data_IF_967742230727
#
_entry.id   IF_967742230727
#
_cell.length_a   1.000
_cell.length_b   1.000
_cell.length_c   1.000
_cell.angle_alpha   90.00
_cell.angle_beta   90.00
_cell.angle_gamma   90.00
#
_symmetry.space_group_name_H-M   'P 1'
#
loop_
_entity.id
_entity.type
_entity.pdbx_description
1 polymer ?
#
# COMPACT_ATOMS: atom_id res chain seq x y z
N UNK A 1 12.86 -22.69 -0.80
CA UNK A 1 12.45 -22.42 -1.73
C UNK A 1 12.49 -20.98 -2.22
N UNK A 2 13.38 -20.57 -3.14
CA UNK A 2 13.33 -18.84 -3.62
C UNK A 2 11.57 -18.70 -3.80
N UNK A 3 11.53 -17.16 -3.50
CA UNK A 3 9.85 -16.70 -3.42
C UNK A 3 10.33 -16.67 -5.13
N UNK A 4 8.62 -16.79 -5.29
CA UNK A 4 8.28 -16.35 -6.75
C UNK A 4 8.53 -15.14 -7.28
N UNK A 5 8.71 -14.45 -8.65
CA UNK A 5 9.07 -13.60 -8.81
C UNK A 5 8.22 -12.58 -8.74
N UNK A 6 8.52 -11.24 -8.34
CA UNK A 6 7.44 -10.38 -7.68
C UNK A 6 7.15 -10.66 -6.28
N UNK A 7 7.10 -11.72 -5.59
CA UNK A 7 6.99 -12.26 -4.08
C UNK A 7 7.56 -11.72 -3.07
N UNK A 8 7.62 -11.37 -2.15
CA UNK A 8 8.54 -11.29 -0.67
C UNK A 8 8.51 -12.34 0.12
N UNK A 9 9.49 -13.10 0.57
CA UNK A 9 9.52 -14.58 1.15
C UNK A 9 9.01 -14.52 2.50
N UNK A 10 8.94 -13.02 3.49
CA UNK A 10 8.83 -12.70 4.51
C UNK A 10 7.11 -12.18 4.82
N UNK A 11 5.93 -12.45 3.82
CA UNK A 11 4.97 -11.66 3.23
C UNK A 11 4.17 -13.30 4.01
N UNK A 12 3.08 -12.99 4.64
CA UNK A 12 1.71 -14.09 4.10
C UNK A 12 0.96 -13.51 2.82
N UNK A 13 1.17 -14.72 1.69
CA UNK A 13 0.49 -14.35 0.91
C UNK A 13 -0.87 -14.63 0.89
N UNK A 14 -1.63 -13.41 0.07
CA UNK A 14 -3.30 -13.48 0.02
C UNK A 14 -3.33 -13.27 -1.54
N UNK A 15 -2.87 -14.32 -2.44
CA UNK A 15 -3.14 -13.54 -3.88
C UNK A 15 -4.57 -12.70 -4.12
N UNK A 16 -4.73 -11.16 -4.86
CA UNK A 16 -5.55 -10.84 -4.90
C UNK A 16 -5.69 -11.42 -6.71
N UNK A 17 -6.99 -11.39 -7.26
CA UNK A 17 -7.41 -11.23 -8.96
C UNK A 17 -7.86 -9.48 -9.13
N UNK A 18 -7.27 -8.65 -8.29
CA UNK A 18 -8.08 -7.02 -8.54
C UNK A 18 -6.44 -6.67 -8.98
N UNK A 19 -5.68 -6.94 -9.94
CA UNK A 19 -4.79 -6.67 -10.91
C UNK A 19 -4.62 -7.14 -12.08
N UNK A 20 -3.59 -5.79 -13.14
CA UNK A 20 -2.88 -6.46 -14.51
C UNK A 20 -2.00 -6.00 -15.25
N UNK A 21 -1.59 -6.45 -15.85
CA UNK A 21 -0.21 -6.14 -16.34
C UNK A 21 0.05 -4.60 -16.38
N UNK A 22 1.66 -4.17 -15.92
CA UNK A 22 2.26 -2.74 -16.25
C UNK A 22 2.07 -2.64 -17.63
N UNK A 23 2.21 -1.22 -18.28
CA UNK A 23 2.97 -1.10 -19.41
C UNK A 23 4.35 -1.30 -19.93
N UNK A 24 4.70 -1.71 -20.69
CA UNK A 24 6.07 -2.25 -21.20
C UNK A 24 6.89 -1.01 -20.82
N UNK A 25 8.31 -1.26 -19.93
CA UNK A 25 9.08 -0.23 -20.36
C UNK A 25 9.00 0.53 -19.26
N UNK A 26 7.80 0.61 -18.31
CA UNK A 26 7.80 1.68 -17.22
C UNK A 26 8.57 1.23 -16.30
N UNK A 27 9.21 1.97 -15.70
CA UNK A 27 9.96 1.73 -14.74
C UNK A 27 9.05 2.04 -13.42
N UNK A 28 9.16 0.99 -12.26
CA UNK A 28 8.97 0.99 -10.68
C UNK A 28 9.61 1.87 -9.94
N UNK A 29 9.44 2.95 -9.67
CA UNK A 29 10.07 4.10 -9.16
C UNK A 29 9.42 5.09 -8.18
N UNK A 30 8.07 4.42 -8.00
CA UNK A 30 7.15 5.19 -6.55
C UNK A 30 7.02 4.15 -5.62
N UNK A 31 6.80 4.40 -4.53
CA UNK A 31 6.12 3.99 -3.11
C UNK A 31 5.13 4.88 -2.92
N UNK A 32 3.62 4.01 -2.76
CA UNK A 32 2.45 4.83 -2.59
C UNK A 32 2.12 4.36 -1.01
N UNK A 33 2.05 5.60 -0.08
CA UNK A 33 1.66 4.84 0.99
C UNK A 33 0.24 5.03 1.19
N UNK A 34 -0.43 4.15 1.65
CA UNK A 34 -1.80 4.39 2.47
C UNK A 34 -2.15 3.66 3.68
N UNK A 35 -3.48 4.23 4.36
CA UNK A 35 -4.11 4.04 5.71
C UNK A 35 -5.41 2.94 5.07
N UNK A 36 -5.71 1.98 5.75
CA UNK A 36 -7.08 1.31 5.67
C UNK A 36 -7.17 0.65 6.80
N UNK A 37 -8.36 0.72 7.72
CA UNK A 37 -8.99 -0.40 8.34
C UNK A 37 -10.73 -0.47 7.88
N UNK A 38 -11.47 -1.17 8.42
CA UNK A 38 -13.01 -2.20 8.21
C UNK A 38 -12.85 -2.88 9.28
N UNK A 39 -14.04 -2.33 9.50
CA UNK A 39 -14.74 -1.50 9.69
C UNK A 39 -13.94 -0.03 9.83
N UNK A 40 -14.17 0.68 9.60
CA UNK A 40 -13.10 2.05 9.80
C UNK A 40 -13.04 2.43 11.53
N UNK A 41 -11.55 2.40 11.74
CA UNK A 41 -11.52 2.44 13.62
C UNK A 41 -10.94 1.15 13.44
N UNK A 42 -11.29 -0.15 13.24
CA UNK A 42 -11.41 -1.30 13.87
C UNK A 42 -10.12 -2.05 12.75
N UNK A 43 -8.95 -2.35 13.79
CA UNK A 43 -7.81 -3.18 13.52
C UNK A 43 -7.54 -4.47 14.00
N UNK A 44 -8.59 -4.97 13.74
CA UNK A 44 -8.86 -6.47 13.62
C UNK A 44 -9.69 -6.87 12.66
N UNK A 45 -9.36 -8.07 12.24
CA UNK A 45 -10.34 -9.22 11.65
C UNK A 45 -9.63 -9.27 10.27
N UNK A 46 -10.58 -9.76 9.42
CA UNK A 46 -9.62 -10.39 7.80
C UNK A 46 -10.41 -9.50 6.65
N UNK A 47 -11.56 -8.40 7.35
CA UNK A 47 -12.40 -7.14 6.23
C UNK A 47 -11.52 -6.58 5.30
N UNK A 48 -10.36 -6.72 5.53
CA UNK A 48 -9.37 -5.72 4.16
C UNK A 48 -8.70 -7.00 3.51
N UNK A 49 -8.48 -8.07 3.51
CA UNK A 49 -8.30 -9.49 3.04
C UNK A 49 -9.12 -9.49 1.75
N UNK A 50 -10.19 -9.86 2.82
CA UNK A 50 -11.71 -10.36 1.75
C UNK A 50 -12.32 -9.16 0.63
N UNK A 51 -12.08 -7.35 1.23
CA UNK A 51 -12.38 -6.60 0.31
C UNK A 51 -11.19 -6.63 -0.87
N UNK A 52 -9.65 -6.88 -0.82
CA UNK A 52 -9.05 -7.12 -1.99
C UNK A 52 -8.86 -8.80 -2.28
N UNK A 53 -9.75 -9.71 -1.85
CA UNK A 53 -10.01 -10.76 -2.72
C UNK A 53 -11.24 -11.31 -3.09
N UNK A 54 -12.14 -10.16 -3.24
CA UNK A 54 -13.68 -9.95 -4.05
C UNK A 54 -14.50 -11.21 -2.89
N UNK A 55 -14.21 -10.83 -1.67
CA UNK A 55 -14.86 -11.65 -0.70
C UNK A 55 -15.80 -10.76 0.62
N UNK A 56 -15.52 -10.01 0.86
CA UNK A 56 -15.66 -9.05 1.57
C UNK A 56 -17.57 -8.89 1.14
N UNK A 57 -18.38 -9.18 2.61
CA UNK A 57 -19.93 -9.64 2.54
C UNK A 57 -20.43 -7.98 2.63
N UNK A 58 -21.12 -7.29 1.64
CA UNK A 58 -21.43 -5.94 2.01
C UNK A 58 -22.42 -5.64 3.15
N UNK A 59 -22.88 -7.13 3.72
CA UNK A 59 -24.26 -6.62 4.46
C UNK A 59 -23.62 -7.34 5.79
N UNK A 60 -22.16 -7.63 5.96
CA UNK A 60 -21.60 -7.48 7.25
C UNK A 60 -21.07 -6.92 8.64
N UNK A 61 -20.80 -5.39 7.88
CA UNK A 61 -21.08 -4.36 8.57
C UNK A 61 -22.02 -3.17 7.73
N UNK A 62 -22.72 -1.98 8.31
CA UNK A 62 -23.31 -0.64 7.37
C UNK A 62 -22.36 0.22 6.79
N UNK A 63 -21.00 0.18 7.29
CA UNK A 63 -19.87 0.83 6.61
C UNK A 63 -19.47 0.19 5.25
N UNK A 64 -19.72 -0.86 4.71
CA UNK A 64 -19.27 -2.10 3.69
C UNK A 64 -20.14 -1.54 2.62
N UNK A 65 -21.21 -1.06 2.48
CA UNK A 65 -22.33 -1.01 1.73
C UNK A 65 -21.68 0.37 0.27
N UNK A 66 -20.89 1.35 1.26
CA UNK A 66 -19.78 1.93 -0.37
C UNK A 66 -18.90 1.17 -1.12
N UNK A 67 -18.41 0.06 -0.37
CA UNK A 67 -17.66 -0.93 -1.07
C UNK A 67 -18.02 -2.03 -1.92
N UNK A 68 -19.66 -1.94 -1.94
CA UNK A 68 -20.44 -3.06 -2.58
C UNK A 68 -19.76 -3.25 -4.43
N UNK A 69 -19.42 -4.01 -4.83
CA UNK A 69 -18.44 -4.59 -5.93
C UNK A 69 -17.35 -3.65 -6.26
N UNK A 70 -16.93 -3.00 -5.11
CA UNK A 70 -15.72 -2.15 -5.21
C UNK A 70 -14.29 -3.13 -5.76
N UNK A 71 -13.69 -3.55 -6.95
CA UNK A 71 -12.93 -4.09 -6.98
C UNK A 71 -11.27 -2.99 -7.17
N UNK A 72 -10.43 -3.11 -5.72
CA UNK A 72 -9.64 -2.35 -5.90
C UNK A 72 -8.07 -3.86 -5.33
N UNK A 73 -7.03 -3.06 -4.39
CA UNK A 73 -6.27 -4.09 -4.14
C UNK A 73 -5.12 -3.34 -3.69
N UNK A 74 -3.75 -3.73 -3.01
CA UNK A 74 -2.80 -3.31 -2.80
C UNK A 74 -1.47 -3.81 -3.08
N UNK A 75 -0.34 -3.88 -3.30
CA UNK A 75 0.35 -4.85 -2.97
C UNK A 75 0.52 -5.85 -1.52
N UNK A 76 0.68 -4.60 -0.88
CA UNK A 76 1.29 -5.47 0.57
C UNK A 76 -0.21 -4.42 1.79
N UNK A 77 -0.03 -5.25 2.64
CA UNK A 77 -1.28 -4.73 4.27
C UNK A 77 0.14 -4.50 5.43
N UNK A 78 0.23 -3.95 6.55
CA UNK A 78 0.91 -4.06 7.39
C UNK A 78 0.34 -3.89 8.54
N UNK A 79 0.05 -4.50 9.11
CA UNK A 79 -0.90 -4.74 10.39
C UNK A 79 -0.32 -4.16 11.63
N UNK A 80 -1.23 -3.60 12.52
CA UNK A 80 -0.69 -2.99 13.99
C UNK A 80 0.70 -3.72 14.52
N UNK A 81 0.27 -4.67 14.17
CA UNK A 81 1.80 -5.23 14.91
C UNK A 81 3.01 -6.10 13.94
N UNK A 82 2.94 -5.08 12.61
CA UNK A 82 3.85 -5.57 12.00
C UNK A 82 3.54 -6.73 11.06
N UNK A 83 2.47 -7.27 11.11
CA UNK A 83 2.71 -8.53 10.37
C UNK A 83 2.31 -8.18 8.84
N UNK A 84 2.92 -8.96 7.58
CA UNK A 84 3.21 -8.10 6.74
C UNK A 84 2.40 -9.21 5.48
N UNK A 85 1.80 -8.71 4.83
CA UNK A 85 0.67 -9.19 3.89
C UNK A 85 0.88 -9.19 2.42
N UNK A 86 1.09 -10.05 1.61
CA UNK A 86 1.11 -9.24 0.14
C UNK A 86 0.01 -9.90 -0.79
N UNK A 87 -0.74 -9.27 -1.56
CA UNK A 87 -2.00 -9.50 -2.52
C UNK A 87 -1.73 -10.02 -3.62
N UNK A 88 -0.45 -8.45 -4.62
CA UNK A 88 0.12 -8.92 -5.84
C UNK A 88 1.44 -8.91 -5.41
N UNK A 89 1.91 -9.34 -6.81
CA UNK A 89 3.51 -9.20 -7.27
C UNK A 89 3.48 -8.18 -7.47
N UNK A 90 4.97 -7.30 -6.78
CA UNK A 90 4.90 -6.46 -7.38
C UNK A 90 5.54 -6.23 -9.08
N UNK A 91 5.85 -7.35 -9.27
CA UNK A 91 5.77 -6.56 -10.83
C UNK A 91 4.64 -6.73 -12.08
N UNK A 92 3.55 -7.01 -11.31
CA UNK A 92 2.18 -6.92 -11.28
C UNK A 92 1.82 -5.72 -11.06
N UNK A 93 0.79 -5.11 -11.48
CA UNK A 93 0.16 -3.61 -11.24
C UNK A 93 -1.03 -3.74 -10.20
N UNK A 94 -1.27 -3.26 -9.13
CA UNK A 94 -2.38 -3.80 -8.33
C UNK A 94 -3.40 -2.37 -8.23
N UNK A 95 -4.12 -2.38 -8.11
CA UNK A 95 -5.18 -1.41 -8.08
C UNK A 95 -5.31 -0.66 -7.12
N UNK A 96 -4.82 0.47 -6.60
CA UNK A 96 -4.37 1.10 -5.49
C UNK A 96 -4.52 2.57 -4.99
N UNK A 97 -4.53 3.44 -6.20
CA UNK A 97 -3.99 4.91 -6.85
C UNK A 97 -5.41 5.54 -7.12
N UNK A 98 -6.28 4.64 -8.34
CA UNK A 98 -7.26 5.24 -9.25
C UNK A 98 -6.77 6.32 -9.55
N UNK A 99 -7.18 7.51 -9.93
CA UNK A 99 -7.15 8.62 -10.94
C UNK A 99 -6.23 9.16 -10.00
N UNK A 100 -4.89 9.32 -10.28
CA UNK A 100 -3.51 10.11 -9.51
C UNK A 100 -2.79 10.62 -10.54
N UNK A 101 -1.88 11.71 -10.02
CA UNK A 101 -0.66 12.44 -10.64
C UNK A 101 0.42 12.35 -9.42
N UNK A 102 1.53 12.36 -10.19
CA UNK A 102 2.90 12.15 -9.53
C UNK A 102 3.99 13.03 -10.73
N UNK A 103 4.85 14.15 -10.25
CA UNK A 103 5.40 14.80 -10.85
C UNK A 103 5.24 15.10 -12.53
N UNK A 104 3.71 15.21 -12.77
CA UNK A 104 3.83 15.86 -13.83
C UNK A 104 3.19 14.31 -14.84
N UNK A 105 3.10 13.11 -13.88
CA UNK A 105 2.68 11.69 -14.80
C UNK A 105 1.63 11.44 -13.87
N UNK A 106 0.58 10.59 -14.68
CA UNK A 106 -0.62 10.19 -14.47
C UNK A 106 -0.54 8.63 -14.33
N UNK A 107 -1.93 8.43 -13.27
CA UNK A 107 -2.11 7.12 -13.67
C UNK A 107 -0.90 6.34 -12.59
N UNK A 108 -0.89 6.43 -11.39
CA UNK A 108 0.24 6.06 -11.06
C UNK A 108 1.00 4.62 -10.54
N UNK A 109 -0.70 3.83 -10.40
CA UNK A 109 -0.49 2.62 -10.48
C UNK A 109 0.57 1.81 -11.62
N UNK A 110 0.65 2.58 -12.92
CA UNK A 110 1.47 2.00 -13.80
C UNK A 110 2.74 2.45 -13.28
N UNK A 111 3.48 2.71 -12.37
CA UNK A 111 4.53 3.09 -11.92
C UNK A 111 5.73 3.18 -10.00
N UNK A 112 3.63 2.80 -9.59
CA UNK A 112 4.15 2.55 -7.98
C UNK A 112 4.22 0.91 -7.48
N UNK A 113 4.24 0.97 -6.23
CA UNK A 113 4.39 -0.09 -5.40
C UNK A 113 3.09 0.60 -4.34
N UNK A 114 2.06 0.23 -4.44
CA UNK A 114 0.80 0.59 -3.03
C UNK A 114 1.27 -0.67 -1.74
N UNK A 115 1.22 0.29 -0.67
CA UNK A 115 1.77 -0.20 0.84
C UNK A 115 0.11 0.12 1.94
N UNK A 116 -0.50 -0.47 2.21
CA UNK A 116 -1.28 -0.19 3.25
C UNK A 116 -0.97 -0.68 4.49
N UNK A 117 -1.15 0.92 5.32
CA UNK A 117 -0.68 0.34 6.61
C UNK A 117 -2.20 -0.06 7.50
N UNK A 118 -2.17 -0.71 8.12
CA UNK A 118 -3.81 -1.17 9.20
C UNK A 118 -3.99 0.33 9.86
N UNK A 119 -4.62 1.55 9.75
CA UNK A 119 -4.77 3.02 9.99
C UNK A 119 -6.83 3.45 9.65
N UNK A 120 -6.92 4.51 10.20
CA UNK A 120 -7.58 4.98 10.29
C UNK A 120 -7.76 6.85 9.74
N UNK A 121 -6.24 7.11 10.24
CA UNK A 121 -6.04 8.82 9.66
C UNK A 121 -6.38 9.26 11.12
N UNK A 122 -6.75 8.91 12.06
CA UNK A 122 -6.66 9.44 13.41
C UNK A 122 -6.21 9.04 14.76
N UNK A 123 -5.41 7.67 14.40
CA UNK A 123 -4.46 7.00 15.59
C UNK A 123 -3.39 6.88 14.75
N UNK A 124 -2.00 7.40 15.49
CA UNK A 124 -0.86 7.59 15.34
C UNK A 124 -0.32 5.73 14.40
N UNK A 125 0.26 5.24 13.72
CA UNK A 125 0.90 4.38 13.63
C UNK A 125 1.66 3.76 14.68
N UNK A 126 2.16 2.84 14.59
CA UNK A 126 2.78 1.79 15.48
C UNK A 126 4.39 1.81 15.22
N UNK A 127 5.84 1.43 16.30
CA UNK A 127 6.43 1.25 15.83
C UNK A 127 6.51 0.06 15.19
N UNK A 128 6.19 -1.21 15.36
CA UNK A 128 6.43 -2.28 14.53
C UNK A 128 5.73 -2.27 12.75
N UNK A 129 5.34 -1.10 13.06
CA UNK A 129 4.17 -0.54 11.65
C UNK A 129 5.65 0.12 10.26
N UNK A 130 6.17 1.43 11.36
CA UNK A 130 7.42 1.62 10.91
C UNK A 130 8.54 0.96 10.28
N UNK A 131 8.85 -0.46 11.49
CA UNK A 131 10.06 -0.76 11.15
C UNK A 131 10.07 -2.15 10.18
N UNK A 132 8.71 -2.27 10.28
CA UNK A 132 7.96 -3.38 8.85
C UNK A 132 8.15 -2.70 7.69
N UNK A 133 8.01 -1.10 7.77
CA UNK A 133 7.90 -0.44 6.92
C UNK A 133 9.02 -0.17 5.52
N UNK A 134 9.37 -0.09 6.60
CA UNK A 134 11.59 0.56 6.51
C UNK A 134 11.76 -1.06 5.75
N UNK A 135 12.32 -2.17 6.35
CA UNK A 135 12.68 -3.35 5.94
C UNK A 135 11.94 -4.03 4.90
N UNK A 136 10.83 -3.56 4.59
CA UNK A 136 9.77 -3.96 3.32
C UNK A 136 10.82 -2.73 1.74
N UNK A 137 10.60 -1.31 2.18
CA UNK A 137 11.45 -0.68 1.69
C UNK A 137 12.86 -1.29 1.24
N UNK A 138 13.43 -1.62 1.79
CA UNK A 138 14.91 -2.34 1.79
C UNK A 138 14.51 -3.47 0.95
N UNK A 139 14.15 -4.06 1.37
CA UNK A 139 13.64 -5.13 -0.10
C UNK A 139 13.07 -5.09 -1.52
N UNK A 140 12.62 -4.15 -1.33
CA UNK A 140 11.91 -3.55 -2.67
C UNK A 140 13.07 -3.00 -3.61
N UNK A 141 13.76 -1.43 -3.16
CA UNK A 141 15.07 -1.03 -3.43
C UNK A 141 15.92 -2.28 -3.97
N UNK A 142 15.90 -3.54 -3.82
CA UNK A 142 16.91 -4.44 -4.17
C UNK A 142 16.47 -4.78 -5.83
N UNK A 143 14.96 -4.76 -5.87
CA UNK A 143 14.31 -5.55 -6.82
C UNK A 143 13.92 -4.09 -7.84
N UNK A 144 13.44 -3.09 -7.20
CA UNK A 144 13.15 -2.13 -8.19
C UNK A 144 13.90 -0.40 -7.88
N UNK A 145 13.99 0.11 -9.40
CA UNK A 145 14.92 1.26 -9.30
C UNK A 145 13.45 2.61 -8.37
N UNK A 146 13.71 2.43 -7.36
CA UNK A 146 12.92 3.05 -6.07
C UNK A 146 13.51 4.47 -5.83
N UNK A 147 12.73 5.64 -6.20
CA UNK A 147 13.89 6.73 -6.06
C UNK A 147 12.25 7.81 -5.10
N UNK A 148 11.06 7.58 -5.03
CA UNK A 148 10.41 8.41 -4.41
C UNK A 148 9.47 7.50 -3.95
N UNK A 149 9.10 8.46 -2.12
CA UNK A 149 8.01 8.01 -1.78
C UNK A 149 6.72 9.39 -1.32
N UNK A 150 5.55 8.79 -2.24
CA UNK A 150 4.39 9.80 -1.35
C UNK A 150 3.17 9.15 -0.82
N UNK A 151 2.02 9.83 -0.29
CA UNK A 151 1.11 9.53 0.12
C UNK A 151 0.07 9.75 -0.86
N UNK A 152 -1.25 8.94 -0.68
CA UNK A 152 -2.03 8.94 -1.43
C UNK A 152 -2.37 9.99 -1.54
N UNK A 153 -2.60 10.88 -0.47
CA UNK A 153 -3.38 12.24 -0.53
C UNK A 153 -2.25 13.40 -1.39
N UNK A 154 -1.04 12.99 -1.38
CA UNK A 154 -0.11 13.61 -2.48
C UNK A 154 -0.21 13.43 -3.37
N UNK A 155 -0.90 12.22 -4.15
CA UNK A 155 -0.97 12.08 -5.43
C UNK A 155 -2.29 12.08 -6.20
N UNK A 156 -3.05 12.19 -5.04
CA UNK A 156 -4.89 12.63 -5.60
C UNK A 156 -5.46 13.90 -4.56
N UNK A 157 -4.88 15.14 -4.38
CA UNK A 157 -5.28 16.10 -3.78
C UNK A 157 -6.78 16.03 -3.75
N UNK A 158 -7.14 16.63 -3.07
CA UNK A 158 -8.86 17.08 -2.64
C UNK A 158 -9.63 15.78 -2.56
N UNK A 159 -9.10 14.53 -3.50
CA UNK A 159 -9.82 13.00 -3.22
C UNK A 159 -9.94 11.92 -2.24
N UNK A 160 -8.05 12.21 -1.80
CA UNK A 160 -7.86 11.11 -0.90
C UNK A 160 -6.93 12.01 0.42
N UNK A 161 -7.27 11.26 1.82
CA UNK A 161 -6.60 11.96 2.78
C UNK A 161 -5.24 11.15 3.23
N UNK A 162 -5.65 9.74 2.98
CA UNK A 162 -4.58 8.83 3.52
C UNK A 162 -3.51 8.84 3.06
N UNK A 163 -1.85 8.51 3.64
CA UNK A 163 -2.15 7.86 5.01
C UNK A 163 -2.48 9.14 6.06
N UNK A 164 -3.16 9.95 5.56
CA UNK A 164 -3.16 11.53 6.64
C UNK A 164 -2.09 12.08 7.57
N UNK A 165 -2.54 12.89 8.91
CA UNK A 165 -1.68 13.85 9.42
C UNK A 165 -1.09 12.86 10.71
N UNK A 166 -1.32 11.63 10.78
CA UNK A 166 -0.71 11.16 12.09
C UNK A 166 0.30 9.83 11.57
N UNK A 167 0.54 10.01 9.96
CA UNK A 167 1.86 9.12 9.54
C UNK A 167 2.93 10.24 9.59
N UNK A 168 3.92 9.82 10.27
CA UNK A 168 5.74 10.66 10.63
C UNK A 168 6.63 10.12 9.58
N UNK A 169 6.09 11.25 8.53
CA UNK A 169 7.26 10.77 7.35
C UNK A 169 9.15 11.06 7.97
N UNK A 170 8.94 12.02 8.91
CA UNK A 170 10.47 12.45 9.36
C UNK A 170 10.84 11.30 9.39
N UNK A 171 10.03 10.35 10.62
CA UNK A 171 10.51 8.97 11.29
C UNK A 171 10.42 7.86 10.26
N UNK A 172 9.95 8.26 9.51
CA UNK A 172 10.33 6.72 8.62
C UNK A 172 11.55 6.90 7.47
N UNK A 173 11.73 8.35 7.25
CA UNK A 173 12.68 8.82 6.75
C UNK A 173 14.51 8.64 6.78
N UNK A 174 14.24 8.48 8.19
CA UNK A 174 15.33 8.62 9.10
C UNK A 174 15.61 7.96 9.61
N UNK A 175 14.79 6.38 9.03
CA UNK A 175 14.91 4.95 9.31
C UNK A 175 16.59 4.47 8.32
N UNK A 176 17.50 3.95 8.31
CA UNK A 176 18.60 3.60 7.37
C UNK A 176 17.77 2.81 5.86
N UNK A 177 17.04 2.02 6.32
CA UNK A 177 16.67 1.34 5.41
C UNK A 177 15.74 2.16 4.38
N UNK A 178 15.34 3.39 4.57
CA UNK A 178 14.18 4.15 4.12
C UNK A 178 15.11 5.17 3.27
N UNK A 179 16.23 5.24 4.33
CA UNK A 179 17.41 6.13 3.38
C UNK A 179 17.54 6.34 1.67
N UNK A 180 17.41 7.49 1.49
CA UNK A 180 17.28 7.39 -0.20
C UNK A 180 16.37 7.95 -0.94
N UNK A 181 15.34 7.41 -0.40
CA UNK A 181 13.85 7.73 -0.80
C UNK A 181 13.76 9.31 -0.68
N UNK A 182 13.16 10.21 -2.24
CA UNK A 182 13.29 11.41 -1.80
C UNK A 182 11.28 11.46 -1.40
N UNK A 183 10.63 12.70 -0.88
CA UNK A 183 9.55 12.99 -0.50
C UNK A 183 9.46 14.13 -1.59
N UNK A 184 9.07 14.89 -2.62
CA UNK A 184 8.82 15.84 -2.81
C UNK A 184 7.64 16.97 -2.39
N UNK A 185 6.96 16.52 -1.57
CA UNK A 185 5.63 17.53 -1.01
C UNK A 185 6.72 17.87 0.77
#
# INVERSE_FOLDING_TARGET
>A
MPAAPGWIASARRVPSTNFDARPAGVAIDLLVVHHISLPPGRFSGDAVERLFTNRLDPRADPSFEALRGLRVSAHFLIRRRGELLQFVATDDRAWHAGASRFMGRERCNDFSIGIELEGDGEHRFTEPQYRRLARLIERLRARHPLRWIAGHSDIAPGRKHDPGAFFDWGRLLALPEAGGLARPY
#
